data_IF_476970937844
#
_entry.id   IF_476970937844
#
_cell.length_a   1.000
_cell.length_b   1.000
_cell.length_c   1.000
_cell.angle_alpha   90.00
_cell.angle_beta   90.00
_cell.angle_gamma   90.00
#
_symmetry.space_group_name_H-M   'P 1'
#
loop_
_entity.id
_entity.type
_entity.pdbx_description
1 polymer ?
#
# COMPACT_ATOMS: atom_id res chain seq x y z
N UNK A 1 -23.80 -63.48 3.74
CA UNK A 1 -24.34 -62.41 3.26
C UNK A 1 -23.53 -60.99 4.35
N UNK A 2 -22.97 -60.22 3.53
CA UNK A 2 -23.52 -59.21 4.14
C UNK A 2 -22.21 -58.09 5.23
N UNK A 3 -20.54 -57.83 5.38
CA UNK A 3 -20.11 -57.48 5.71
C UNK A 3 -19.98 -56.37 5.12
N UNK A 4 -20.14 -54.90 5.72
CA UNK A 4 -19.82 -53.65 4.91
C UNK A 4 -18.33 -53.06 5.61
N UNK A 5 -17.54 -52.62 4.79
CA UNK A 5 -16.27 -51.48 4.86
C UNK A 5 -16.34 -50.38 4.28
N UNK A 6 -16.49 -49.37 5.10
CA UNK A 6 -16.24 -48.19 5.52
C UNK A 6 -14.44 -48.05 5.46
N UNK A 7 -13.85 -47.35 5.19
CA UNK A 7 -12.32 -47.17 4.83
C UNK A 7 -11.67 -47.92 3.88
N UNK A 8 -11.24 -46.89 2.73
CA UNK A 8 -10.27 -46.83 1.98
C UNK A 8 -8.91 -45.92 1.76
N UNK A 9 -7.91 -47.02 2.10
CA UNK A 9 -6.51 -46.12 2.68
C UNK A 9 -6.08 -46.05 1.29
N UNK A 10 -5.65 -44.94 0.54
CA UNK A 10 -5.05 -44.73 -0.94
C UNK A 10 -3.92 -44.99 -0.59
N UNK A 11 -2.86 -45.84 -1.53
CA UNK A 11 -1.44 -45.84 -1.77
C UNK A 11 -1.23 -45.63 -2.68
N UNK A 12 -0.83 -44.53 -3.74
CA UNK A 12 -0.42 -44.32 -4.58
C UNK A 12 0.81 -44.57 -4.77
N UNK A 13 0.82 -45.73 -5.63
CA UNK A 13 2.07 -46.13 -6.50
C UNK A 13 2.21 -45.39 -7.55
N UNK A 14 3.71 -44.67 -7.46
CA UNK A 14 3.92 -43.94 -8.56
C UNK A 14 5.60 -45.10 -9.37
N UNK A 15 4.33 -45.90 -10.81
CA UNK A 15 5.78 -46.79 -11.67
C UNK A 15 6.45 -45.43 -12.00
N UNK A 16 8.01 -45.32 -11.53
CA UNK A 16 8.68 -45.17 -12.11
C UNK A 16 9.06 -45.32 -13.54
N UNK A 17 8.36 -45.01 -14.52
CA UNK A 17 9.55 -44.91 -15.91
C UNK A 17 10.61 -44.55 -16.04
N UNK A 18 11.93 -45.26 -16.18
CA UNK A 18 13.19 -44.83 -16.43
C UNK A 18 13.25 -44.92 -18.09
N UNK A 19 13.13 -43.90 -18.26
CA UNK A 19 13.39 -43.13 -19.70
C UNK A 19 14.33 -42.29 -19.50
N UNK A 20 15.41 -42.45 -20.56
CA UNK A 20 16.82 -42.14 -20.33
C UNK A 20 16.46 -40.45 -21.22
N UNK A 21 16.57 -39.36 -20.43
CA UNK A 21 16.43 -37.93 -20.64
C UNK A 21 17.62 -37.39 -20.43
N UNK A 22 18.97 -38.15 -20.60
CA UNK A 22 19.77 -37.14 -20.24
C UNK A 22 20.60 -36.42 -20.95
N UNK A 23 20.59 -36.71 -22.50
CA UNK A 23 20.92 -36.17 -23.57
C UNK A 23 20.04 -35.48 -24.50
N UNK A 24 18.76 -35.32 -24.19
CA UNK A 24 17.53 -34.03 -24.04
C UNK A 24 17.92 -32.79 -23.37
N UNK A 25 18.02 -33.12 -22.36
CA UNK A 25 17.99 -32.39 -21.12
C UNK A 25 19.24 -31.19 -21.49
N UNK A 26 20.31 -31.94 -21.90
CA UNK A 26 21.58 -31.43 -22.26
C UNK A 26 21.68 -30.68 -23.72
N UNK A 27 21.19 -31.38 -24.13
CA UNK A 27 21.33 -30.90 -25.74
C UNK A 27 20.19 -29.39 -26.01
N UNK A 28 19.23 -29.42 -25.11
CA UNK A 28 18.03 -28.15 -24.68
C UNK A 28 19.03 -27.08 -24.05
N UNK A 29 19.63 -27.22 -22.84
CA UNK A 29 20.19 -26.37 -21.80
C UNK A 29 21.81 -25.69 -22.63
N UNK A 30 22.40 -26.61 -23.42
CA UNK A 30 23.43 -26.08 -24.70
C UNK A 30 22.98 -24.98 -25.78
N UNK A 31 21.79 -25.35 -26.06
CA UNK A 31 20.82 -24.56 -27.05
C UNK A 31 20.85 -23.09 -26.72
N UNK A 32 20.01 -23.30 -25.52
CA UNK A 32 19.66 -21.92 -24.55
C UNK A 32 20.69 -21.04 -24.13
N UNK A 33 21.93 -22.21 -23.74
CA UNK A 33 23.03 -21.05 -23.34
C UNK A 33 23.39 -20.36 -24.72
N UNK A 34 23.85 -21.01 -25.85
CA UNK A 34 24.55 -20.65 -26.97
C UNK A 34 23.39 -19.18 -27.85
N UNK A 35 22.02 -19.62 -27.72
CA UNK A 35 21.03 -18.59 -27.90
C UNK A 35 21.37 -17.19 -26.89
N UNK A 36 21.25 -17.40 -25.62
CA UNK A 36 21.70 -16.35 -24.48
C UNK A 36 23.09 -15.48 -24.80
N UNK A 37 23.88 -16.60 -24.97
CA UNK A 37 25.49 -15.58 -25.55
C UNK A 37 25.36 -14.97 -26.61
N UNK A 38 24.48 -15.28 -27.97
CA UNK A 38 24.56 -14.57 -29.02
C UNK A 38 23.44 -13.43 -28.75
N UNK A 39 22.24 -13.53 -28.31
CA UNK A 39 21.45 -12.22 -27.76
C UNK A 39 22.53 -11.12 -27.09
N UNK A 40 23.39 -11.63 -26.01
CA UNK A 40 24.41 -10.72 -25.31
C UNK A 40 25.64 -10.20 -25.62
N UNK A 41 25.98 -10.81 -27.01
CA UNK A 41 26.74 -10.29 -28.24
C UNK A 41 26.38 -9.50 -28.94
N UNK A 42 25.19 -9.63 -29.40
CA UNK A 42 24.57 -8.83 -30.22
C UNK A 42 23.70 -7.56 -29.70
N UNK A 43 23.72 -7.76 -28.03
CA UNK A 43 23.46 -6.41 -26.93
C UNK A 43 24.29 -5.45 -27.31
N UNK A 44 25.33 -6.30 -26.93
CA UNK A 44 26.86 -5.45 -26.71
C UNK A 44 27.82 -4.89 -28.50
N UNK A 45 26.84 -5.56 -29.39
CA UNK A 45 27.61 -5.07 -30.56
C UNK A 45 26.53 -3.72 -31.17
N UNK A 46 25.16 -3.82 -30.90
CA UNK A 46 23.87 -2.86 -31.31
C UNK A 46 24.52 -1.71 -29.88
N UNK A 47 24.10 -1.95 -28.41
CA UNK A 47 24.48 -0.65 -28.01
C UNK A 47 25.92 -0.72 -27.39
N UNK A 48 27.12 -0.77 -27.97
CA UNK A 48 28.32 -0.48 -28.10
C UNK A 48 28.61 0.70 -29.12
N UNK A 49 27.87 0.64 -30.61
CA UNK A 49 28.69 1.79 -31.43
C UNK A 49 27.10 2.87 -30.93
N UNK A 50 26.58 3.33 -30.51
CA UNK A 50 25.57 4.02 -30.01
C UNK A 50 26.55 5.66 -29.02
N UNK A 51 27.50 6.06 -29.49
CA UNK A 51 27.97 7.20 -28.85
C UNK A 51 26.88 8.33 -29.23
N UNK A 52 25.75 8.12 -28.21
CA UNK A 52 25.20 9.20 -28.13
C UNK A 52 24.54 9.84 -26.28
N UNK A 53 23.88 10.57 -26.00
CA UNK A 53 24.71 11.38 -24.98
C UNK A 53 23.96 11.10 -23.56
N UNK A 54 24.30 11.41 -22.34
CA UNK A 54 24.16 12.09 -21.36
C UNK A 54 22.79 12.75 -21.38
N UNK A 55 21.39 12.40 -20.30
CA UNK A 55 19.66 13.34 -19.92
C UNK A 55 19.49 12.88 -20.57
N UNK A 56 18.34 11.95 -20.51
CA UNK A 56 16.92 12.23 -19.82
C UNK A 56 16.17 11.22 -19.55
N UNK A 57 16.21 10.41 -18.79
CA UNK A 57 15.61 8.83 -18.49
C UNK A 57 13.85 9.37 -17.04
N UNK A 58 13.75 10.82 -17.04
CA UNK A 58 12.83 11.28 -15.98
C UNK A 58 11.83 12.23 -16.58
N UNK A 59 11.11 11.66 -17.79
CA UNK A 59 9.65 11.86 -18.43
C UNK A 59 8.94 11.15 -18.52
N UNK A 60 8.04 10.87 -17.79
CA UNK A 60 7.01 10.07 -18.58
C UNK A 60 5.39 10.30 -17.51
N UNK A 61 5.63 12.06 -17.98
CA UNK A 61 4.48 13.18 -17.32
C UNK A 61 4.64 14.17 -18.22
N UNK A 62 4.54 14.55 -19.51
CA UNK A 62 4.00 15.99 -20.10
C UNK A 62 3.34 15.94 -21.11
N UNK A 63 2.57 14.73 -21.48
CA UNK A 63 1.54 14.69 -22.65
C UNK A 63 0.15 13.83 -22.72
N UNK A 64 -0.40 13.89 -21.25
CA UNK A 64 -1.93 14.08 -21.62
C UNK A 64 -2.12 15.21 -20.36
N UNK A 65 -2.36 16.60 -20.76
CA UNK A 65 -3.78 16.79 -20.56
C UNK A 65 -3.78 18.88 -21.30
N UNK A 66 -4.49 19.42 -22.16
CA UNK A 66 -4.67 20.49 -22.09
C UNK A 66 -5.45 21.38 -21.02
N UNK A 67 -4.76 22.04 -19.84
CA UNK A 67 -5.12 22.81 -18.88
C UNK A 67 -5.64 23.73 -20.00
N UNK A 68 -7.45 24.14 -19.78
CA UNK A 68 -7.76 25.08 -20.06
C UNK A 68 -7.80 26.14 -19.02
N UNK A 69 -7.53 27.65 -19.37
CA UNK A 69 -7.07 28.58 -17.91
C UNK A 69 -8.83 28.71 -17.45
N UNK A 70 -8.97 29.13 -16.33
CA UNK A 70 -10.18 29.50 -15.72
C UNK A 70 -10.58 30.74 -16.42
N UNK A 71 -11.89 30.82 -16.76
CA UNK A 71 -12.64 32.34 -17.16
C UNK A 71 -12.63 32.82 -15.63
N UNK A 72 -12.03 33.86 -15.50
CA UNK A 72 -12.93 34.78 -14.60
C UNK A 72 -13.99 35.01 -14.45
N UNK A 73 -15.20 34.76 -13.71
CA UNK A 73 -16.31 35.20 -13.12
C UNK A 73 -16.71 35.25 -11.83
N UNK A 74 -16.03 36.63 -12.13
CA UNK A 74 -16.19 37.51 -10.30
C UNK A 74 -18.08 37.13 -10.20
N UNK A 75 -18.76 36.47 -8.94
CA UNK A 75 -19.64 36.70 -8.24
C UNK A 75 -19.74 35.89 -6.85
N UNK A 76 -19.59 37.14 -5.92
CA UNK A 76 -19.59 36.93 -4.78
C UNK A 76 -20.74 36.38 -4.18
N UNK A 77 -20.99 35.67 -3.09
CA UNK A 77 -21.71 35.35 -1.88
C UNK A 77 -21.66 34.10 -1.52
N UNK A 78 -20.56 33.11 -1.01
CA UNK A 78 -20.79 32.18 -0.01
C UNK A 78 -19.29 31.97 0.60
N UNK A 79 -18.36 32.22 0.82
CA UNK A 79 -16.45 31.90 1.20
C UNK A 79 -17.06 30.54 2.21
N UNK A 80 -16.75 29.10 1.56
CA UNK A 80 -16.67 28.09 2.22
C UNK A 80 -15.15 28.23 1.55
N UNK A 81 -14.30 27.71 2.70
CA UNK A 81 -12.68 27.84 2.77
C UNK A 81 -12.20 27.31 1.60
N UNK A 82 -12.54 26.90 0.65
CA UNK A 82 -11.97 26.03 -0.58
C UNK A 82 -11.08 26.94 -1.31
N UNK A 83 -10.90 28.10 -1.06
CA UNK A 83 -9.95 29.08 -1.59
C UNK A 83 -8.09 28.57 -1.39
N UNK A 84 -8.14 28.32 -0.47
CA UNK A 84 -6.64 27.91 0.31
C UNK A 84 -6.37 26.63 -0.58
N UNK A 85 -4.76 26.69 -0.99
CA UNK A 85 -3.94 25.62 -1.15
C UNK A 85 -3.83 24.29 0.14
N UNK A 86 -3.63 23.13 -0.41
CA UNK A 86 -3.73 21.89 0.72
C UNK A 86 -2.39 22.48 1.08
N UNK A 87 -2.04 22.35 2.42
CA UNK A 87 -0.27 22.29 3.00
C UNK A 87 -0.61 21.49 4.12
N UNK A 88 0.83 21.59 5.06
CA UNK A 88 1.18 20.11 6.02
C UNK A 88 0.04 19.98 6.91
N UNK A 89 -0.75 21.04 7.70
CA UNK A 89 -1.63 21.05 8.20
C UNK A 89 -3.14 20.81 7.83
N UNK A 90 -3.29 20.34 6.69
CA UNK A 90 -4.48 19.45 6.14
C UNK A 90 -4.22 18.49 6.32
N UNK A 91 -2.63 17.55 6.73
CA UNK A 91 -2.86 16.12 5.93
C UNK A 91 -2.33 15.57 8.13
N UNK A 92 -2.94 14.37 8.00
CA UNK A 92 -2.84 13.78 9.01
C UNK A 92 -2.28 12.02 8.71
N UNK A 93 -0.84 11.81 9.38
CA UNK A 93 -0.19 10.77 9.13
C UNK A 93 -0.68 9.39 9.75
N UNK A 94 -1.08 8.29 9.70
CA UNK A 94 -1.52 7.35 10.20
C UNK A 94 0.06 6.27 10.16
N UNK A 95 0.55 5.74 10.95
CA UNK A 95 1.46 4.91 10.88
C UNK A 95 1.09 3.69 11.50
N UNK A 96 1.01 2.38 11.26
CA UNK A 96 0.93 1.14 12.19
C UNK A 96 1.92 0.67 11.80
N UNK A 97 2.19 -0.14 13.21
CA UNK A 97 3.38 -0.66 13.81
C UNK A 97 3.04 -1.63 14.36
N UNK A 98 4.33 -2.87 14.70
CA UNK A 98 3.79 -3.44 16.46
C UNK A 98 4.78 -2.98 16.96
N UNK A 99 5.04 -3.34 18.38
CA UNK A 99 5.97 -3.34 19.88
C UNK A 99 6.76 -3.73 18.83
N UNK A 100 7.19 -5.09 18.70
CA UNK A 100 8.63 -6.00 17.88
C UNK A 100 9.14 -5.58 17.52
N UNK A 101 8.42 -4.75 15.96
CA UNK A 101 8.98 -4.07 15.33
C UNK A 101 9.75 -2.88 14.98
N UNK A 102 8.82 -1.63 15.87
CA UNK A 102 9.43 -0.53 16.44
C UNK A 102 10.47 -0.30 17.06
N UNK A 103 11.12 -1.42 17.60
CA UNK A 103 12.10 -1.11 18.44
C UNK A 103 13.48 -1.23 17.24
N UNK A 104 13.56 -1.71 16.59
CA UNK A 104 14.25 -1.85 15.32
C UNK A 104 14.42 -1.00 13.99
N UNK A 105 12.63 -0.13 14.11
CA UNK A 105 12.34 0.60 12.75
C UNK A 105 12.03 2.16 12.95
N UNK A 106 12.32 2.52 14.49
CA UNK A 106 12.07 3.81 15.05
C UNK A 106 12.73 4.74 14.06
N UNK A 107 13.55 4.49 13.63
CA UNK A 107 14.77 4.96 13.00
C UNK A 107 13.98 5.32 11.48
N UNK A 108 13.24 4.55 10.96
CA UNK A 108 12.53 5.26 9.51
C UNK A 108 11.28 6.23 9.76
N UNK A 109 10.51 5.97 10.60
CA UNK A 109 9.48 6.96 11.10
C UNK A 109 10.45 8.47 11.11
N UNK A 110 11.40 8.07 12.63
CA UNK A 110 11.64 9.27 13.18
C UNK A 110 13.39 10.13 11.95
N UNK A 111 13.00 9.77 10.93
CA UNK A 111 14.09 10.38 9.85
C UNK A 111 13.07 11.24 8.96
N UNK A 112 12.13 10.76 8.76
CA UNK A 112 11.03 12.10 8.45
C UNK A 112 10.38 13.15 8.98
N UNK A 113 9.72 12.25 10.21
CA UNK A 113 8.84 12.72 11.15
C UNK A 113 9.62 14.37 11.43
N UNK A 114 8.72 15.01 11.39
CA UNK A 114 8.57 16.58 12.28
C UNK A 114 8.45 16.76 12.93
N UNK A 115 8.74 16.85 14.62
CA UNK A 115 8.43 17.27 15.55
C UNK A 115 7.52 19.04 15.34
N UNK A 116 6.39 19.17 15.99
CA UNK A 116 5.34 20.04 16.06
C UNK A 116 5.37 20.54 14.66
N UNK A 117 5.43 19.90 13.80
CA UNK A 117 4.96 20.65 12.18
C UNK A 117 4.39 19.20 11.54
N UNK A 118 4.71 18.25 11.65
CA UNK A 118 3.62 17.18 11.17
C UNK A 118 2.62 16.44 12.20
N UNK A 119 1.37 16.29 11.36
CA UNK A 119 0.26 15.85 12.63
C UNK A 119 0.10 14.45 12.13
N UNK A 120 -0.17 13.54 13.04
CA UNK A 120 -0.13 12.39 13.07
C UNK A 120 0.08 11.08 14.30
N UNK A 121 -0.53 10.14 14.08
CA UNK A 121 -0.04 9.09 15.19
C UNK A 121 0.25 7.56 14.59
N UNK A 122 0.84 7.29 15.52
CA UNK A 122 1.71 5.83 15.34
C UNK A 122 0.72 4.66 16.21
N UNK A 123 0.09 3.89 15.39
CA UNK A 123 -0.41 2.86 16.04
C UNK A 123 -0.03 1.27 16.54
N UNK A 124 0.16 1.03 17.57
CA UNK A 124 1.07 -0.42 17.83
C UNK A 124 0.03 -0.91 17.93
N UNK A 125 0.51 -2.44 17.86
CA UNK A 125 -0.32 -3.80 18.42
C UNK A 125 -0.42 -3.82 19.80
N UNK A 126 0.29 -3.67 20.52
CA UNK A 126 0.40 -3.88 22.15
C UNK A 126 0.79 -2.70 22.65
N UNK A 127 0.59 -2.67 24.03
CA UNK A 127 1.43 -1.69 25.12
C UNK A 127 3.09 -1.59 25.17
N UNK A 128 3.42 -0.59 24.70
CA UNK A 128 4.78 -0.54 24.62
C UNK A 128 5.51 -0.72 25.66
N UNK A 129 6.87 -1.40 26.17
CA UNK A 129 7.66 -2.04 27.15
C UNK A 129 7.91 -1.28 27.77
N UNK A 130 8.88 -1.14 28.72
CA UNK A 130 9.79 -0.22 29.64
C UNK A 130 10.66 0.44 28.96
N UNK A 131 11.58 -0.20 28.07
CA UNK A 131 12.37 -0.04 27.81
C UNK A 131 12.07 0.70 26.03
N UNK A 132 11.03 0.86 25.99
CA UNK A 132 10.53 2.22 24.79
C UNK A 132 9.87 3.53 25.44
N UNK A 133 9.44 3.33 26.19
CA UNK A 133 9.12 4.32 27.36
C UNK A 133 10.54 4.93 28.33
N UNK A 134 10.43 6.99 28.54
CA UNK A 134 9.65 7.56 27.83
C UNK A 134 9.20 7.78 26.69
N UNK A 135 8.72 7.97 25.75
CA UNK A 135 7.52 8.16 24.67
C UNK A 135 8.63 8.71 23.72
N UNK A 136 9.91 8.93 22.75
CA UNK A 136 10.63 10.26 22.39
C UNK A 136 9.81 11.45 21.59
N UNK A 137 10.19 12.56 22.25
CA UNK A 137 9.36 13.86 21.09
C UNK A 137 9.80 13.64 19.89
N UNK A 138 10.96 13.06 19.42
CA UNK A 138 11.23 12.52 17.62
C UNK A 138 10.28 11.54 16.89
N UNK A 139 9.07 10.77 17.55
CA UNK A 139 8.60 10.39 17.13
C UNK A 139 6.57 10.83 17.39
N UNK A 140 5.86 9.84 16.61
CA UNK A 140 4.55 10.51 16.63
C UNK A 140 4.26 9.90 17.63
N UNK A 141 3.11 11.07 18.00
CA UNK A 141 2.33 10.48 19.23
C UNK A 141 1.56 8.69 19.50
N UNK A 142 1.91 8.29 20.18
CA UNK A 142 1.33 6.89 20.19
C UNK A 142 0.21 6.49 20.80
N UNK A 143 -0.52 5.57 20.07
CA UNK A 143 -1.76 5.24 20.33
C UNK A 143 -1.48 3.41 20.51
N UNK A 144 -2.46 2.64 20.97
CA UNK A 144 -2.43 1.50 20.86
C UNK A 144 -3.88 0.61 20.33
N UNK A 145 -3.65 0.18 19.20
CA UNK A 145 -4.60 -0.22 18.15
C UNK A 145 -5.99 -1.43 19.14
N UNK A 146 -7.05 -0.86 18.63
CA UNK A 146 -8.04 -1.42 19.22
C UNK A 146 -8.13 -3.11 19.19
N UNK A 147 -8.45 -3.54 20.29
CA UNK A 147 -8.77 -5.70 20.14
C UNK A 147 -9.64 -5.90 18.72
N UNK A 148 -9.72 -6.39 17.40
CA UNK A 148 -10.29 -6.28 16.68
C UNK A 148 -10.40 -8.25 17.12
N UNK A 149 -10.07 -8.52 17.44
CA UNK A 149 -10.39 -10.42 17.78
C UNK A 149 -11.51 -10.94 17.41
N UNK A 150 -12.65 -9.90 18.05
CA UNK A 150 -14.14 -10.22 17.88
C UNK A 150 -14.32 -10.70 16.24
N UNK A 151 -14.08 -9.69 15.80
CA UNK A 151 -13.81 -9.25 13.84
C UNK A 151 -13.57 -10.55 13.42
N UNK A 152 -12.12 -10.85 13.72
CA UNK A 152 -11.65 -11.99 12.92
C UNK A 152 -11.54 -13.27 13.29
N UNK A 153 -12.53 -13.71 14.87
CA UNK A 153 -13.32 -14.62 15.08
C UNK A 153 -14.09 -15.05 14.29
N UNK A 154 -14.99 -13.92 14.38
CA UNK A 154 -16.50 -13.95 13.71
C UNK A 154 -16.48 -14.34 12.16
N UNK A 155 -15.71 -13.21 11.56
CA UNK A 155 -15.62 -13.58 10.19
C UNK A 155 -14.58 -14.83 9.75
N UNK A 156 -13.99 -15.32 10.91
CA UNK A 156 -12.36 -16.57 10.47
C UNK A 156 -11.59 -15.78 9.36
N UNK A 157 -11.63 -15.03 9.88
CA UNK A 157 -10.89 -14.24 8.88
C UNK A 157 -9.09 -14.65 8.46
N UNK A 158 -8.64 -14.72 7.38
CA UNK A 158 -7.79 -15.20 7.42
C UNK A 158 -6.27 -14.48 7.27
N UNK A 159 -6.30 -12.93 7.29
CA UNK A 159 -5.48 -12.55 7.52
C UNK A 159 -5.12 -11.62 8.54
N UNK A 160 -5.43 -11.46 10.31
CA UNK A 160 -5.60 -10.49 10.83
C UNK A 160 -5.28 -9.65 10.73
N UNK A 161 -3.46 -9.60 11.04
CA UNK A 161 -2.32 -8.33 10.76
C UNK A 161 -2.98 -7.55 9.79
N UNK A 162 -3.33 -7.93 8.29
CA UNK A 162 -3.67 -7.32 7.96
C UNK A 162 -5.38 -6.20 7.48
N UNK A 163 -6.15 -7.31 8.66
CA UNK A 163 -7.08 -6.56 8.63
C UNK A 163 -6.80 -5.83 9.87
N UNK A 164 -5.97 -5.60 10.76
CA UNK A 164 -5.44 -4.83 11.49
C UNK A 164 -5.03 -2.91 10.76
N UNK A 165 -4.12 -3.87 9.93
CA UNK A 165 -3.79 -2.48 9.15
C UNK A 165 -4.66 -1.77 8.47
N UNK A 166 -5.61 -2.42 8.17
CA UNK A 166 -6.89 -1.62 7.21
C UNK A 166 -7.78 -0.82 8.68
N UNK A 167 -8.28 -1.34 9.61
CA UNK A 167 -8.87 -0.89 11.04
C UNK A 167 -8.28 0.38 11.45
N UNK A 168 -6.84 0.09 11.38
CA UNK A 168 -5.94 1.77 11.58
C UNK A 168 -6.36 2.85 10.45
N UNK A 169 -7.47 2.69 9.75
CA UNK A 169 -7.79 3.98 8.60
C UNK A 169 -8.93 4.59 9.84
N UNK A 170 -10.18 3.80 9.96
CA UNK A 170 -11.11 3.58 11.06
C UNK A 170 -10.54 4.46 12.45
N UNK A 171 -9.25 3.98 12.80
CA UNK A 171 -8.84 4.77 14.48
C UNK A 171 -8.26 5.94 14.21
N UNK A 172 -7.11 5.66 12.63
CA UNK A 172 -6.79 7.63 12.79
C UNK A 172 -8.32 8.49 12.37
N UNK A 173 -9.48 8.40 11.67
CA UNK A 173 -10.34 9.10 11.62
C UNK A 173 -11.03 9.68 13.00
N UNK A 174 -11.44 8.79 13.92
CA UNK A 174 -11.68 8.60 15.11
C UNK A 174 -10.96 10.08 16.00
N UNK A 175 -9.70 9.61 15.66
CA UNK A 175 -8.53 10.69 16.52
C UNK A 175 -9.71 12.67 16.38
N UNK A 176 -10.20 12.35 15.49
CA UNK A 176 -11.26 13.75 15.81
C UNK A 176 -10.21 14.83 15.09
N UNK A 177 -9.09 15.15 14.47
CA UNK A 177 -8.88 16.17 13.92
C UNK A 177 -9.18 17.42 13.35
N UNK A 178 -9.46 18.41 13.56
CA UNK A 178 -10.14 19.36 13.00
C UNK A 178 -9.61 20.22 11.51
N UNK A 179 -9.78 20.34 10.93
CA UNK A 179 -9.47 20.87 9.06
C UNK A 179 -8.51 19.85 8.33
N UNK A 180 -8.99 18.58 8.63
CA UNK A 180 -8.31 17.24 7.35
C UNK A 180 -8.83 17.54 6.52
N UNK A 181 -7.80 17.68 5.81
CA UNK A 181 -8.64 17.13 3.69
C UNK A 181 -8.03 15.88 3.55
N UNK A 182 -6.39 15.40 4.14
CA UNK A 182 -5.93 13.86 3.68
C UNK A 182 -5.64 13.48 4.79
N UNK A 183 -5.98 11.70 4.47
CA UNK A 183 -5.65 10.75 5.60
C UNK A 183 -4.37 10.18 4.89
N UNK A 184 -2.93 10.29 5.18
CA UNK A 184 -2.06 9.45 4.68
C UNK A 184 -1.40 8.63 5.69
N UNK A 185 -1.62 7.11 5.51
CA UNK A 185 -1.68 5.67 5.66
C UNK A 185 -0.09 5.08 5.42
N UNK A 186 0.62 4.80 6.24
CA UNK A 186 2.06 3.84 6.02
C UNK A 186 2.34 3.29 7.42
N UNK A 187 3.39 1.90 6.74
CA UNK A 187 3.80 1.26 8.09
C UNK A 187 4.61 1.93 9.00
N UNK A 188 5.35 1.22 9.78
CA UNK A 188 6.53 1.73 10.57
C UNK A 188 8.13 1.82 10.37
N UNK A 189 8.15 1.08 8.77
CA UNK A 189 9.29 1.14 7.93
C UNK A 189 8.75 1.70 6.74
N UNK A 190 7.92 2.78 6.29
CA UNK A 190 7.36 3.75 5.36
C UNK A 190 8.46 4.99 5.56
N UNK A 191 8.85 5.38 4.75
CA UNK A 191 9.31 6.81 4.75
C UNK A 191 8.85 7.40 3.51
N UNK A 192 8.32 8.91 4.43
CA UNK A 192 7.61 9.72 3.96
C UNK A 192 8.28 11.33 2.98
N UNK A 193 8.73 11.82 2.30
CA UNK A 193 8.83 12.77 1.66
C UNK A 193 8.05 13.96 1.59
N UNK A 194 7.61 14.43 2.86
CA UNK A 194 6.87 15.33 3.62
C UNK A 194 6.06 16.67 2.38
N UNK A 195 6.81 17.30 1.82
CA UNK A 195 6.64 17.96 1.02
C UNK A 195 6.31 18.02 -0.05
N UNK A 196 6.96 16.52 -0.62
CA UNK A 196 6.52 16.47 -1.71
C UNK A 196 5.19 16.02 -1.75
N UNK A 197 4.35 15.18 -0.28
CA UNK A 197 3.01 14.72 -0.23
C UNK A 197 2.24 15.80 -0.28
N UNK A 198 2.86 16.96 0.27
CA UNK A 198 1.61 18.28 0.05
C UNK A 198 2.16 19.04 -1.36
N UNK A 199 3.13 19.11 -2.02
CA UNK A 199 2.74 19.58 -3.48
C UNK A 199 2.02 18.64 -4.49
N UNK A 200 2.16 17.15 -4.06
CA UNK A 200 1.06 16.11 -5.05
C UNK A 200 -0.05 16.83 -4.43
N UNK A 201 -0.84 16.59 -3.08
CA UNK A 201 -2.10 16.43 -2.89
C UNK A 201 -2.89 18.18 -3.04
N UNK A 202 -2.09 19.18 -2.94
CA UNK A 202 -2.38 20.11 -3.71
C UNK A 202 -2.94 20.44 -4.80
N UNK A 203 -2.85 19.31 -5.70
CA UNK A 203 -3.42 19.25 -7.13
C UNK A 203 -4.50 18.74 -6.97
N UNK A 204 -5.04 17.86 -6.25
CA UNK A 204 -6.44 17.59 -6.30
C UNK A 204 -7.13 18.07 -5.15
N UNK A 205 -8.48 18.07 -6.11
CA UNK A 205 -9.56 18.11 -5.16
C UNK A 205 -10.16 17.48 -4.25
N UNK A 206 -9.81 17.64 -2.92
CA UNK A 206 -9.83 17.14 -1.54
C UNK A 206 -10.99 17.42 -1.27
N UNK A 207 -12.22 17.78 -1.78
CA UNK A 207 -13.75 17.20 -1.25
C UNK A 207 -14.46 15.97 -2.41
N UNK A 208 -13.57 15.76 -2.95
CA UNK A 208 -14.35 14.44 -4.00
C UNK A 208 -13.59 13.05 -3.06
N UNK A 209 -14.40 12.09 -3.33
CA UNK A 209 -13.36 10.96 -3.17
C UNK A 209 -12.39 10.43 -4.17
N UNK A 210 -11.11 10.71 -3.61
CA UNK A 210 -9.83 10.51 -4.11
C UNK A 210 -8.99 10.03 -2.71
N UNK A 211 -8.37 8.95 -3.68
CA UNK A 211 -7.26 8.05 -3.20
C UNK A 211 -6.31 7.70 -4.23
N UNK A 212 -4.91 8.09 -3.74
CA UNK A 212 -3.51 8.70 -4.20
C UNK A 212 -2.78 7.59 -3.71
N UNK A 213 -2.13 6.89 -4.50
CA UNK A 213 -0.62 5.87 -3.85
C UNK A 213 -0.16 5.43 -4.91
N UNK A 214 1.04 4.88 -4.83
CA UNK A 214 1.79 4.26 -5.83
C UNK A 214 2.01 2.71 -6.35
N UNK A 215 2.28 2.58 -7.40
CA UNK A 215 2.01 1.31 -8.13
C UNK A 215 3.23 0.63 -7.22
N UNK A 216 3.35 -1.09 -7.33
CA UNK A 216 4.32 -1.94 -6.85
C UNK A 216 5.54 -1.70 -7.71
N UNK A 217 6.98 -1.82 -7.59
CA UNK A 217 8.20 -2.12 -8.37
C UNK A 217 7.62 -3.04 -8.91
N UNK A 218 6.94 -4.39 -8.40
CA UNK A 218 6.88 -5.62 -8.37
C UNK A 218 6.03 -5.95 -9.93
N UNK A 219 6.18 -6.20 -11.28
CA UNK A 219 4.87 -5.82 -12.00
C UNK A 219 3.92 -7.18 -12.14
N UNK A 220 4.26 -8.23 -11.51
CA UNK A 220 3.35 -9.33 -11.24
C UNK A 220 2.41 -8.91 -9.58
N UNK A 221 3.05 -8.11 -8.85
CA UNK A 221 1.91 -7.80 -8.01
C UNK A 221 0.75 -6.55 -8.47
N UNK A 222 1.45 -5.64 -9.81
CA UNK A 222 0.43 -4.39 -10.43
C UNK A 222 -0.32 -5.55 -11.58
N UNK A 223 -0.52 -6.70 -11.60
CA UNK A 223 -1.26 -6.90 -12.53
C UNK A 223 -2.50 -7.60 -11.73
N UNK A 224 -1.84 -8.86 -10.48
CA UNK A 224 -2.60 -8.87 -9.11
C UNK A 224 -3.62 -8.08 -8.61
N UNK A 225 -3.50 -7.28 -8.56
CA UNK A 225 -3.81 -5.80 -8.18
C UNK A 225 -5.02 -4.79 -9.49
N UNK A 226 -5.02 -5.53 -10.41
CA UNK A 226 -5.48 -4.65 -11.33
C UNK A 226 -4.72 -2.86 -11.61
N UNK A 227 -3.37 -2.86 -11.42
CA UNK A 227 -2.94 -1.48 -11.76
C UNK A 227 -3.62 -0.46 -10.90
N UNK A 228 -4.91 -0.48 -10.08
CA UNK A 228 -5.47 0.41 -9.30
C UNK A 228 -5.55 0.48 -7.86
N UNK A 229 -4.24 0.71 -7.62
CA UNK A 229 -4.08 0.52 -6.43
C UNK A 229 -2.76 1.18 -5.63
N UNK A 230 -2.73 2.09 -4.58
CA UNK A 230 -2.02 2.72 -3.53
C UNK A 230 -1.21 1.38 -2.69
N UNK A 231 -0.27 1.01 -2.82
CA UNK A 231 0.75 0.32 -2.01
C UNK A 231 0.76 0.65 -0.89
N UNK A 232 0.34 0.00 0.54
CA UNK A 232 0.62 -0.06 2.00
C UNK A 232 2.12 0.33 2.34
N UNK A 233 2.87 -0.24 1.73
CA UNK A 233 4.23 -0.33 2.07
C UNK A 233 4.76 1.18 2.07
N UNK A 234 4.38 1.77 0.44
CA UNK A 234 4.88 3.23 -0.25
C UNK A 234 3.85 3.83 0.76
N UNK A 235 2.87 3.92 1.52
CA UNK A 235 2.04 4.67 2.37
C UNK A 235 1.21 4.95 0.72
N UNK A 236 -0.16 5.39 1.39
CA UNK A 236 -1.52 6.08 0.08
C UNK A 236 -1.65 7.15 1.34
N UNK A 237 -2.42 7.75 0.33
CA UNK A 237 -3.72 9.24 0.86
C UNK A 237 -4.96 9.06 0.17
N UNK A 238 -6.05 9.14 1.62
CA UNK A 238 -7.17 9.05 1.12
C UNK A 238 -7.59 10.24 1.32
N UNK A 239 -8.59 11.25 0.62
CA UNK A 239 -9.22 12.66 1.30
C UNK A 239 -10.41 12.25 2.11
N UNK A 240 -10.87 13.44 2.80
CA UNK A 240 -11.71 13.57 4.01
C UNK A 240 -12.63 12.80 3.64
N UNK A 241 -13.87 13.29 2.56
CA UNK A 241 -14.86 12.59 2.24
C UNK A 241 -14.71 11.30 2.30
N UNK A 242 -14.16 10.64 1.60
CA UNK A 242 -13.49 9.16 1.34
C UNK A 242 -13.81 8.52 2.37
N UNK A 243 -12.73 8.66 3.45
CA UNK A 243 -12.36 8.26 4.73
C UNK A 243 -13.56 8.06 5.40
N UNK A 244 -14.57 9.46 5.76
CA UNK A 244 -15.62 9.61 6.27
C UNK A 244 -16.82 8.72 5.54
N UNK A 245 -17.00 7.96 4.64
CA UNK A 245 -17.52 7.64 3.68
C UNK A 245 -17.53 5.81 4.03
N UNK A 246 -15.98 5.49 3.99
CA UNK A 246 -15.21 4.50 3.92
C UNK A 246 -15.90 3.70 5.61
N UNK A 247 -15.48 4.44 6.21
CA UNK A 247 -15.50 4.28 8.19
C UNK A 247 -17.01 3.75 8.37
N UNK A 248 -18.16 4.37 7.53
CA UNK A 248 -19.17 3.99 8.20
C UNK A 248 -19.42 2.57 8.33
N UNK A 249 -19.15 1.63 7.28
CA UNK A 249 -19.70 0.03 6.98
C UNK A 249 -18.24 -0.29 6.91
N UNK A 250 -16.42 0.34 7.00
CA UNK A 250 -15.35 -0.38 7.36
C UNK A 250 -15.85 -2.18 8.21
N UNK A 251 -16.00 -2.27 9.12
CA UNK A 251 -16.31 -3.46 10.02
C UNK A 251 -16.96 -4.67 9.40
N UNK A 252 -18.50 -4.04 8.24
CA UNK A 252 -19.08 -4.63 7.44
C UNK A 252 -18.33 -5.30 6.46
N UNK A 253 -17.56 -4.57 5.74
CA UNK A 253 -16.82 -5.01 5.17
C UNK A 253 -15.32 -6.26 5.08
N UNK A 254 -14.92 -6.05 6.48
CA UNK A 254 -13.83 -6.93 7.31
C UNK A 254 -14.62 -7.83 7.58
N UNK A 255 -15.66 -8.06 7.60
CA UNK A 255 -16.63 -9.39 8.56
C UNK A 255 -17.26 -9.90 6.35
N UNK A 256 -17.49 -9.35 5.77
CA UNK A 256 -17.82 -9.26 4.69
C UNK A 256 -17.09 -10.43 3.18
N UNK A 257 -15.41 -9.66 3.60
CA UNK A 257 -13.95 -10.72 2.65
C UNK A 257 -13.50 -11.24 3.35
N UNK A 258 -13.80 -11.91 4.50
CA UNK A 258 -13.02 -12.66 5.16
C UNK A 258 -11.47 -13.75 4.26
N UNK A 259 -12.11 -13.73 3.27
CA UNK A 259 -10.59 -14.63 2.26
C UNK A 259 -9.50 -13.66 2.05
N UNK A 260 -9.81 -11.94 1.62
CA UNK A 260 -8.47 -10.83 1.85
C UNK A 260 -7.74 -11.18 2.27
N UNK A 261 -6.34 -11.07 1.73
CA UNK A 261 -5.36 -11.87 2.47
C UNK A 261 -4.21 -10.72 2.46
N UNK A 262 -4.51 -9.74 1.54
CA UNK A 262 -3.72 -8.57 1.61
C UNK A 262 -4.15 -7.00 2.24
N UNK A 263 -3.27 -6.76 2.87
CA UNK A 263 -4.23 -5.12 3.23
C UNK A 263 -5.12 -4.39 2.03
N UNK A 264 -3.77 -4.28 0.92
CA UNK A 264 -4.18 -3.68 -0.29
C UNK A 264 -5.89 -3.88 -0.83
N UNK A 265 -5.64 -5.62 -0.98
CA UNK A 265 -7.13 -6.02 -1.18
C UNK A 265 -8.40 -5.36 -0.12
N UNK A 266 -7.60 -5.84 1.01
CA UNK A 266 -8.67 -5.38 2.22
C UNK A 266 -9.21 -3.83 1.88
N UNK A 267 -8.48 -2.79 1.88
CA UNK A 267 -8.50 -1.58 1.91
C UNK A 267 -9.86 -1.42 0.44
N UNK A 268 -9.33 -2.05 -0.51
CA UNK A 268 -10.73 -1.72 -1.55
C UNK A 268 -12.04 -2.35 -1.35
N UNK A 269 -12.15 -2.99 -0.09
CA UNK A 269 -13.96 -3.83 0.02
C UNK A 269 -14.17 -3.19 0.22
N UNK A 270 -14.76 -1.44 0.17
CA UNK A 270 -15.30 -0.80 0.16
C UNK A 270 -15.85 -0.26 -1.97
N UNK A 271 -17.21 -0.81 -1.57
CA UNK A 271 -17.63 -0.50 -2.92
C UNK A 271 -17.60 1.56 -3.43
N UNK A 272 -17.15 1.68 -2.43
CA UNK A 272 -16.61 3.50 -2.67
C UNK A 272 -15.89 3.98 -3.18
N UNK A 273 -14.78 2.81 -3.47
CA UNK A 273 -13.66 3.31 -3.76
C UNK A 273 -13.42 2.99 -5.75
N UNK A 274 -14.54 2.18 -6.51
CA UNK A 274 -14.56 2.23 -7.43
C UNK A 274 -15.74 2.49 -8.42
N UNK A 275 -16.84 4.16 -7.81
CA UNK A 275 -17.50 4.48 -8.48
C UNK A 275 -17.78 5.70 -8.40
#
# INVERSE_FOLDING_TARGET
MVNDPKCKVYVMQFYVYRFSLDNFAVNLCKILGISGLVLYLAYLLFFSQSSFPSSEFFTPFQHIWPVSPPSQQLNSLTHTNHSSPTNLNHLVFGIVGSVNAWRHRKAYTESWWRPNATRGYLFLDTHPTDDLLPWPPSSPPLRVSNDISKIVEESKHVAPIMVRMVHGILELFREGDEGVRWYVMGDDDSLFFVDNWVDVLEKYDHTKYVYIGGHSEFFMSNIWFLFDQGFGGAGFALSYPLVEAMVKDLKGCLRGYPYLNATDLITQCGDIIFE
#
